data_IF_805383675372
#
_entry.id   IF_805383675372
#
_cell.length_a   1.000
_cell.length_b   1.000
_cell.length_c   1.000
_cell.angle_alpha   90.00
_cell.angle_beta   90.00
_cell.angle_gamma   90.00
#
_symmetry.space_group_name_H-M   'P 1'
#
loop_
_entity.id
_entity.type
_entity.pdbx_description
1 polymer ?
#
# COMPACT_ATOMS: atom_id res chain seq x y z
N UNK A 1 11.37 -19.02 13.45
CA UNK A 1 9.88 -19.46 12.87
C UNK A 1 8.58 -18.94 13.76
N UNK A 2 8.86 -18.79 14.90
CA UNK A 2 7.29 -18.61 16.00
C UNK A 2 7.11 -17.01 16.20
N UNK A 3 8.39 -16.01 15.69
CA UNK A 3 7.98 -14.69 15.81
C UNK A 3 7.36 -14.09 14.05
N UNK A 4 7.68 -14.82 13.21
CA UNK A 4 7.35 -14.37 11.83
C UNK A 4 5.96 -15.87 11.51
N UNK A 5 5.30 -16.50 11.76
CA UNK A 5 4.56 -17.28 11.37
C UNK A 5 3.79 -18.08 12.88
N UNK A 6 4.26 -17.86 13.92
CA UNK A 6 3.67 -18.96 14.81
C UNK A 6 2.97 -18.09 15.26
N UNK A 7 2.09 -17.35 15.28
CA UNK A 7 0.76 -17.02 15.40
C UNK A 7 -0.35 -16.72 14.20
N UNK A 8 -0.16 -17.28 13.31
CA UNK A 8 -0.81 -16.75 12.12
C UNK A 8 -1.85 -18.34 11.76
N UNK A 9 -3.13 -18.18 11.91
CA UNK A 9 -3.99 -19.26 11.87
C UNK A 9 -4.45 -19.70 10.75
N UNK A 10 -4.35 -20.67 10.34
CA UNK A 10 -4.70 -21.23 9.38
C UNK A 10 -6.29 -22.02 8.83
N UNK A 11 -6.82 -21.59 10.55
CA UNK A 11 -8.25 -22.26 10.27
C UNK A 11 -9.01 -20.63 10.32
N UNK A 12 -8.31 -19.64 10.22
CA UNK A 12 -9.28 -17.85 10.11
C UNK A 12 -9.05 -17.79 8.64
N UNK A 13 -9.80 -17.75 7.75
CA UNK A 13 -10.05 -17.36 6.56
C UNK A 13 -9.58 -16.39 6.14
N UNK A 14 -9.22 -15.26 7.14
CA UNK A 14 -8.84 -13.79 6.89
C UNK A 14 -7.46 -13.93 7.17
N UNK A 15 -7.14 -14.95 7.83
CA UNK A 15 -5.37 -15.13 7.94
C UNK A 15 -4.39 -16.30 6.79
N UNK A 16 -5.09 -16.89 5.80
CA UNK A 16 -4.78 -17.65 4.99
C UNK A 16 -5.68 -19.02 5.32
N UNK A 17 -4.83 -20.59 4.36
CA UNK A 17 -5.31 -21.46 4.45
C UNK A 17 -6.50 -22.05 3.77
N UNK A 18 -6.99 -23.06 3.52
CA UNK A 18 -7.95 -23.81 3.08
C UNK A 18 -9.45 -23.28 2.65
N UNK A 19 -9.86 -23.11 3.48
CA UNK A 19 -11.47 -22.14 4.18
C UNK A 19 -10.79 -20.64 3.10
N UNK A 20 -9.72 -19.96 3.06
CA UNK A 20 -9.51 -18.31 2.39
C UNK A 20 -9.37 -19.18 1.08
N UNK A 21 -8.74 -20.27 0.33
CA UNK A 21 -8.10 -20.87 -1.14
C UNK A 21 -10.00 -20.84 -1.75
N UNK A 22 -10.72 -21.69 -0.88
CA UNK A 22 -12.13 -22.15 -1.05
C UNK A 22 -13.23 -20.98 -1.52
N UNK A 23 -12.85 -19.58 -0.66
CA UNK A 23 -13.55 -18.50 -0.12
C UNK A 23 -14.52 -17.95 -1.30
N UNK A 24 -13.72 -18.44 -2.63
CA UNK A 24 -14.53 -17.47 -3.80
C UNK A 24 -14.59 -19.10 -4.96
N UNK A 25 -15.55 -19.08 -4.96
CA UNK A 25 -15.53 -20.47 -6.43
C UNK A 25 -15.30 -20.23 -7.52
N UNK A 26 -14.56 -20.74 -8.25
CA UNK A 26 -13.94 -21.14 -9.39
C UNK A 26 -14.77 -20.65 -10.69
N UNK A 27 -15.61 -20.62 -10.56
CA UNK A 27 -17.00 -19.85 -11.30
C UNK A 27 -16.97 -18.38 -11.28
N UNK A 28 -17.14 -17.99 -10.18
CA UNK A 28 -16.87 -16.35 -9.46
C UNK A 28 -16.09 -15.64 -9.90
N UNK A 29 -14.52 -16.35 -10.12
CA UNK A 29 -13.38 -15.73 -10.13
C UNK A 29 -12.92 -15.89 -11.73
N UNK A 30 -13.66 -16.43 -12.46
CA UNK A 30 -13.85 -16.62 -14.10
C UNK A 30 -14.70 -15.48 -14.61
N UNK A 31 -16.09 -15.84 -13.74
CA UNK A 31 -16.57 -14.50 -14.52
C UNK A 31 -16.33 -13.18 -13.86
N UNK A 32 -15.69 -12.77 -12.77
CA UNK A 32 -14.90 -11.80 -12.36
C UNK A 32 -13.89 -11.11 -12.92
N UNK A 33 -13.12 -12.22 -13.38
CA UNK A 33 -12.07 -11.57 -14.37
C UNK A 33 -12.54 -11.50 -15.28
N UNK A 34 -12.99 -12.27 -16.22
CA UNK A 34 -13.79 -12.03 -17.59
C UNK A 34 -14.46 -10.80 -17.74
N UNK A 35 -15.23 -9.98 -16.72
CA UNK A 35 -15.57 -8.65 -16.58
C UNK A 35 -14.70 -7.85 -16.24
N UNK A 36 -13.70 -7.51 -15.29
CA UNK A 36 -12.42 -6.71 -14.83
C UNK A 36 -11.37 -6.89 -16.21
N UNK A 37 -11.46 -7.89 -16.67
CA UNK A 37 -9.73 -7.47 -17.89
C UNK A 37 -10.69 -6.75 -19.08
N UNK A 38 -11.42 -6.83 -19.53
CA UNK A 38 -11.91 -5.35 -20.86
C UNK A 38 -11.74 -4.38 -20.20
N UNK A 39 -12.01 -4.28 -19.21
CA UNK A 39 -12.58 -2.81 -18.38
C UNK A 39 -10.79 -2.32 -18.19
N UNK A 40 -10.04 -3.03 -17.56
CA UNK A 40 -8.68 -2.68 -17.33
C UNK A 40 -7.83 -2.45 -18.99
N UNK A 41 -7.72 -3.47 -19.86
CA UNK A 41 -7.29 -3.37 -21.27
C UNK A 41 -7.87 -2.07 -22.01
N UNK A 42 -9.01 -1.68 -22.18
CA UNK A 42 -9.63 -0.49 -22.74
C UNK A 42 -9.32 0.97 -21.76
N UNK A 43 -8.76 0.51 -20.47
CA UNK A 43 -7.93 1.81 -19.63
C UNK A 43 -6.53 1.82 -19.98
N UNK A 44 -5.98 0.73 -20.37
CA UNK A 44 -4.99 1.11 -20.59
C UNK A 44 -4.85 1.46 -22.40
N UNK A 45 -5.64 0.82 -23.13
CA UNK A 45 -5.70 1.36 -24.68
C UNK A 45 -5.68 2.80 -24.53
N UNK A 46 -6.79 3.43 -23.34
CA UNK A 46 -6.94 4.85 -23.36
C UNK A 46 -5.88 5.34 -22.89
N UNK A 47 -5.02 5.60 -22.00
CA UNK A 47 -3.70 5.97 -21.67
C UNK A 47 -2.74 6.33 -22.36
N UNK A 48 -2.43 4.65 -22.58
CA UNK A 48 -0.81 4.17 -23.40
C UNK A 48 -0.55 5.70 -24.41
N UNK A 49 -1.34 5.42 -25.15
CA UNK A 49 -0.69 6.89 -26.25
C UNK A 49 -0.67 8.64 -25.69
N UNK A 50 -1.23 8.70 -24.43
CA UNK A 50 -1.29 9.88 -23.79
C UNK A 50 0.09 9.61 -23.09
N UNK A 51 0.66 8.81 -22.44
CA UNK A 51 1.64 8.56 -21.53
C UNK A 51 3.14 7.90 -22.32
N UNK A 52 2.93 7.74 -23.75
CA UNK A 52 3.79 7.58 -24.37
C UNK A 52 4.26 9.00 -25.22
N UNK A 53 3.10 9.81 -25.34
CA UNK A 53 3.58 10.93 -25.47
C UNK A 53 3.99 12.16 -24.45
N UNK A 54 3.77 11.71 -23.41
CA UNK A 54 4.60 12.64 -21.60
C UNK A 54 6.25 12.39 -22.29
N UNK A 55 6.69 13.67 -22.01
CA UNK A 55 7.89 13.83 -22.03
C UNK A 55 8.45 13.41 -20.46
N UNK A 56 9.00 12.29 -20.25
CA UNK A 56 9.43 12.28 -18.73
C UNK A 56 10.86 12.87 -18.05
N UNK A 57 10.62 13.99 -17.19
CA UNK A 57 11.37 15.21 -16.89
C UNK A 57 12.68 13.99 -16.80
N UNK A 58 13.49 15.15 -17.53
CA UNK A 58 15.25 14.11 -17.09
C UNK A 58 15.73 14.32 -15.59
N UNK A 59 15.36 15.11 -14.94
CA UNK A 59 15.31 15.13 -13.82
C UNK A 59 14.10 15.34 -12.69
N UNK A 60 13.74 14.56 -11.39
CA UNK A 60 12.65 14.43 -10.64
C UNK A 60 12.88 15.70 -10.22
N UNK A 61 11.70 17.09 -10.06
CA UNK A 61 12.08 18.14 -9.04
C UNK A 61 11.85 17.95 -7.82
N UNK A 62 12.23 17.04 -7.03
CA UNK A 62 12.09 16.61 -5.68
C UNK A 62 12.43 17.66 -4.70
N UNK A 63 13.14 19.22 -5.47
CA UNK A 63 13.23 20.18 -4.65
C UNK A 63 12.11 21.55 -4.97
N UNK A 64 11.36 21.12 -5.86
CA UNK A 64 10.14 22.06 -6.07
C UNK A 64 9.03 22.14 -4.77
N UNK A 65 9.28 20.85 -4.07
CA UNK A 65 8.29 20.54 -2.85
C UNK A 65 8.36 21.64 -1.80
N UNK A 66 9.06 23.00 -1.94
CA UNK A 66 9.58 23.34 -0.88
C UNK A 66 8.81 24.18 -0.03
N UNK A 67 7.32 24.69 -0.75
CA UNK A 67 6.57 25.55 0.03
C UNK A 67 6.05 25.14 1.46
N UNK A 68 6.15 23.89 1.49
CA UNK A 68 5.41 23.09 3.03
C UNK A 68 6.30 21.90 3.38
N UNK A 69 7.47 22.45 3.56
CA UNK A 69 8.11 21.38 4.65
C UNK A 69 7.32 21.08 5.68
N UNK A 70 7.06 21.83 6.54
CA UNK A 70 6.45 21.37 7.90
C UNK A 70 5.36 19.91 7.82
N UNK A 71 4.43 20.37 6.78
CA UNK A 71 3.37 19.64 5.92
C UNK A 71 4.04 17.53 5.73
N UNK A 72 5.74 17.98 5.01
CA UNK A 72 6.10 16.91 4.20
C UNK A 72 6.77 15.93 6.33
N UNK A 73 6.68 17.46 6.95
CA UNK A 73 7.75 16.06 7.93
C UNK A 73 6.58 15.89 8.95
N UNK A 74 5.69 16.62 9.02
CA UNK A 74 4.18 15.63 9.57
C UNK A 74 3.69 14.74 9.10
N UNK A 75 3.66 14.56 7.68
CA UNK A 75 3.43 13.24 6.98
C UNK A 75 3.72 12.19 7.25
N UNK A 76 5.21 12.52 7.53
CA UNK A 76 6.61 11.32 7.22
C UNK A 76 6.79 10.90 9.14
N UNK A 77 6.19 11.58 10.35
CA UNK A 77 6.18 11.27 11.21
C UNK A 77 4.74 10.27 11.66
N UNK A 78 3.67 10.86 10.88
CA UNK A 78 2.76 9.72 11.23
C UNK A 78 2.76 8.60 9.94
N UNK A 79 3.21 8.56 9.46
CA UNK A 79 3.77 7.46 8.69
C UNK A 79 4.57 6.38 9.49
N UNK A 80 5.78 6.71 10.49
CA UNK A 80 6.28 6.22 10.97
C UNK A 80 5.69 5.91 12.45
N UNK A 81 4.59 6.98 12.79
CA UNK A 81 4.28 6.14 14.36
C UNK A 81 2.99 5.03 13.89
N UNK A 82 2.51 5.67 12.49
CA UNK A 82 1.68 4.05 12.45
C UNK A 82 2.23 2.82 11.86
N UNK A 83 3.48 3.12 11.44
CA UNK A 83 3.65 1.79 10.77
C UNK A 83 4.47 0.92 12.35
N UNK A 84 5.35 1.53 13.33
CA UNK A 84 5.81 1.42 14.30
C UNK A 84 5.15 0.97 15.27
N UNK A 85 3.56 1.34 15.18
CA UNK A 85 2.42 0.72 15.84
C UNK A 85 1.83 -0.88 15.26
N UNK A 86 1.69 -0.67 13.84
CA UNK A 86 1.60 -2.06 12.80
C UNK A 86 2.42 -2.94 13.36
N UNK A 87 3.94 -2.84 13.14
CA UNK A 87 4.49 -3.50 13.93
C UNK A 87 4.95 -4.09 15.08
N UNK A 88 4.08 -3.25 15.70
CA UNK A 88 3.96 -3.38 17.31
C UNK A 88 2.86 -4.47 17.65
N UNK A 89 2.29 -4.70 16.66
CA UNK A 89 1.08 -5.11 17.13
C UNK A 89 1.26 -7.19 15.88
N UNK A 90 2.54 -6.59 15.17
CA UNK A 90 2.34 -8.16 14.60
C UNK A 90 3.12 -8.73 15.19
N UNK A 91 4.70 -8.31 15.72
CA UNK A 91 5.42 -8.35 16.74
C UNK A 91 4.89 -9.58 17.59
N UNK A 92 3.83 -9.05 18.41
CA UNK A 92 2.93 -9.56 19.24
C UNK A 92 2.15 -10.67 19.08
N UNK A 93 1.45 -10.76 17.77
CA UNK A 93 0.82 -11.78 17.67
C UNK A 93 1.49 -12.63 16.68
N UNK A 94 3.14 -12.39 16.90
CA UNK A 94 4.13 -13.47 15.86
C UNK A 94 3.29 -13.96 14.91
N UNK A 95 3.03 -12.75 13.92
CA UNK A 95 2.56 -13.32 12.33
C UNK A 95 3.23 -11.86 12.02
N UNK A 96 4.33 -11.41 11.60
CA UNK A 96 5.53 -10.44 10.74
C UNK A 96 5.21 -10.38 9.67
N UNK A 97 5.03 -11.76 9.00
CA UNK A 97 4.61 -12.34 7.50
C UNK A 97 3.94 -11.32 7.36
N UNK A 98 2.61 -11.15 7.64
CA UNK A 98 1.70 -10.11 6.79
C UNK A 98 2.27 -8.44 6.41
N UNK A 99 3.52 -8.71 7.41
CA UNK A 99 4.02 -7.14 7.12
C UNK A 99 4.67 -6.95 5.31
N UNK A 100 4.94 -8.21 4.92
CA UNK A 100 4.68 -8.21 3.61
C UNK A 100 3.28 -7.82 2.61
N UNK A 101 2.21 -8.00 3.03
CA UNK A 101 0.92 -7.38 2.52
C UNK A 101 1.00 -5.83 1.41
N UNK A 102 0.62 -5.94 0.36
CA UNK A 102 0.75 -4.59 0.03
C UNK A 102 0.80 -3.19 0.34
N UNK A 103 -0.32 -2.74 1.54
CA UNK A 103 -0.53 -1.04 2.35
C UNK A 103 1.06 -1.53 2.68
N UNK A 104 1.40 -2.51 4.04
CA UNK A 104 2.58 -2.08 5.11
C UNK A 104 3.82 -2.02 3.68
N UNK A 105 3.83 -2.34 3.02
CA UNK A 105 5.27 -2.33 1.73
C UNK A 105 4.93 -0.88 1.39
N UNK A 106 3.75 -0.83 0.57
CA UNK A 106 3.40 0.70 0.35
C UNK A 106 3.76 1.85 1.53
N UNK A 107 3.57 1.47 2.37
CA UNK A 107 3.95 2.25 3.80
C UNK A 107 5.09 2.37 3.99
N UNK A 108 6.30 1.64 3.98
CA UNK A 108 7.70 1.68 3.61
C UNK A 108 8.01 2.60 2.84
N UNK A 109 7.50 2.35 1.21
CA UNK A 109 7.93 2.65 0.65
C UNK A 109 7.91 4.05 0.34
N UNK A 110 6.91 4.75 0.46
CA UNK A 110 6.24 6.06 1.18
C UNK A 110 7.24 6.39 2.40
N UNK A 111 7.36 5.99 3.32
CA UNK A 111 8.62 6.15 4.31
C UNK A 111 9.94 6.58 3.45
N UNK A 112 10.41 5.41 2.41
CA UNK A 112 11.85 5.96 1.99
C UNK A 112 12.05 7.06 1.49
N UNK A 113 10.88 7.22 0.32
CA UNK A 113 10.71 8.50 -0.31
C UNK A 113 10.47 10.05 0.43
N UNK A 114 10.00 10.14 1.59
CA UNK A 114 9.90 11.32 2.66
C UNK A 114 10.79 11.45 3.29
N UNK A 115 12.16 10.41 3.63
CA UNK A 115 12.72 10.34 4.23
C UNK A 115 13.80 11.25 3.29
N UNK A 116 14.39 12.68 3.35
CA UNK A 116 15.11 13.51 2.69
C UNK A 116 16.59 13.20 2.33
N UNK A 117 17.11 12.60 1.36
CA UNK A 117 18.89 12.09 1.08
C UNK A 117 18.34 11.20 1.09
N UNK A 118 17.95 10.02 1.35
CA UNK A 118 18.35 8.57 1.90
C UNK A 118 18.40 7.77 0.35
N UNK A 119 17.80 8.20 -1.11
CA UNK A 119 17.74 7.97 -2.39
C UNK A 119 18.16 8.87 -3.27
N UNK A 120 18.79 8.29 -4.02
CA UNK A 120 19.61 8.94 -5.52
C UNK A 120 18.31 8.80 -6.39
N UNK A 121 18.14 9.92 -7.02
CA UNK A 121 16.96 10.37 -7.51
C UNK A 121 16.56 9.46 -8.66
N UNK A 122 17.10 8.93 -9.16
CA UNK A 122 16.70 7.55 -10.27
C UNK A 122 16.13 6.36 -9.20
N UNK A 123 16.68 6.27 -8.39
CA UNK A 123 16.12 5.45 -7.05
C UNK A 123 14.56 5.87 -6.83
N UNK A 124 14.84 7.11 -6.44
CA UNK A 124 13.27 7.71 -5.68
C UNK A 124 12.40 7.66 -6.86
N UNK A 125 12.44 7.75 -8.01
CA UNK A 125 11.37 7.29 -9.12
C UNK A 125 11.18 6.00 -9.07
N UNK A 126 12.07 5.09 -9.38
CA UNK A 126 11.47 4.00 -9.31
C UNK A 126 10.69 3.36 -7.93
N UNK A 127 10.93 3.68 -6.71
CA UNK A 127 10.32 3.60 -5.34
C UNK A 127 9.04 4.29 -5.82
N UNK A 128 8.82 5.68 -6.16
CA UNK A 128 7.50 6.57 -6.38
C UNK A 128 6.74 5.69 -7.58
N UNK A 129 7.08 4.77 -8.33
CA UNK A 129 6.33 4.13 -9.46
C UNK A 129 5.76 2.73 -8.46
N UNK A 130 6.68 2.23 -7.69
CA UNK A 130 6.50 1.32 -6.91
C UNK A 130 5.33 1.13 -6.01
N UNK A 131 4.88 2.21 -5.02
CA UNK A 131 4.65 3.05 -4.60
C UNK A 131 3.24 3.65 -5.03
N UNK A 132 3.06 3.90 -6.23
CA UNK A 132 1.90 4.41 -7.07
C UNK A 132 1.10 2.76 -7.63
N UNK A 133 2.00 1.88 -7.90
CA UNK A 133 1.39 0.36 -8.00
C UNK A 133 0.77 -0.20 -7.13
N UNK A 134 0.81 0.29 -5.93
CA UNK A 134 0.06 -0.02 -4.55
C UNK A 134 -0.56 0.55 -4.03
N UNK A 135 -0.74 1.60 -4.60
CA UNK A 135 -1.93 2.69 -4.50
C UNK A 135 -3.41 1.73 -4.83
N UNK A 136 -3.77 1.63 -5.74
CA UNK A 136 -4.77 1.03 -5.55
C UNK A 136 -5.33 -0.15 -4.96
N UNK A 137 -4.34 -0.64 -4.29
CA UNK A 137 -4.57 -1.69 -3.39
C UNK A 137 -5.36 -1.11 -1.70
N UNK A 138 -4.87 0.25 -1.38
CA UNK A 138 -4.85 1.10 -0.31
C UNK A 138 -6.26 1.30 -0.48
N UNK A 139 -6.84 1.61 -1.92
CA UNK A 139 -8.14 2.10 -1.98
C UNK A 139 -8.86 1.10 -2.24
N UNK A 140 -8.92 0.07 -2.41
CA UNK A 140 -9.93 -0.96 -2.38
C UNK A 140 -10.07 -1.56 -0.79
N UNK A 141 -9.31 -1.50 -0.19
CA UNK A 141 -9.18 -1.60 1.38
C UNK A 141 -10.26 -0.47 1.84
N UNK A 142 -9.83 0.51 1.59
CA UNK A 142 -10.76 2.01 2.11
C UNK A 142 -12.27 1.34 1.34
N UNK A 143 -12.47 0.75 0.48
CA UNK A 143 -14.12 0.56 -0.23
C UNK A 143 -14.55 -0.81 0.68
N UNK A 144 -13.45 -1.48 0.69
CA UNK A 144 -13.88 -2.71 0.95
C UNK A 144 -13.20 -3.03 2.52
N UNK A 145 -13.38 -2.67 3.58
CA UNK A 145 -12.87 -3.06 4.65
C UNK A 145 -12.76 -4.37 5.14
N UNK A 146 -11.53 -4.78 5.45
CA UNK A 146 -11.48 -6.41 6.15
C UNK A 146 -10.44 -6.15 7.18
N UNK A 147 -11.75 -5.26 8.54
CA UNK A 147 -11.63 -5.34 9.22
C UNK A 147 -11.70 -6.25 10.89
N UNK A 148 -12.60 -7.13 10.23
CA UNK A 148 -12.80 -8.40 11.04
C UNK A 148 -12.04 -8.91 11.63
N UNK A 149 -10.94 -8.88 11.35
CA UNK A 149 -9.61 -9.77 11.51
C UNK A 149 -8.65 -9.21 12.48
N UNK A 150 -8.64 -8.12 12.36
CA UNK A 150 -7.95 -6.86 13.53
C UNK A 150 -9.04 -7.43 14.81
N UNK A 151 -8.00 -7.58 16.11
CA UNK A 151 -8.63 -8.16 17.28
C UNK A 151 -8.37 -7.59 18.78
N UNK A 152 -7.23 -6.82 18.07
CA UNK A 152 -6.28 -6.02 19.33
C UNK A 152 -7.03 -4.52 19.75
N UNK A 153 -7.16 -3.76 20.69
CA UNK A 153 -7.46 -2.56 21.08
C UNK A 153 -6.88 -1.19 19.79
N UNK A 154 -7.30 -0.89 19.46
CA UNK A 154 -6.55 0.32 18.60
C UNK A 154 -6.22 -0.29 16.65
N UNK A 155 -6.34 -1.16 16.35
CA UNK A 155 -5.85 -2.05 15.42
C UNK A 155 -7.09 -1.52 13.96
N UNK A 156 -7.90 -1.15 14.40
CA UNK A 156 -8.98 -1.22 13.37
C UNK A 156 -8.71 0.75 13.24
N UNK A 157 -7.83 1.43 14.31
CA UNK A 157 -8.19 2.70 14.03
C UNK A 157 -7.04 3.27 13.47
N UNK A 158 -5.29 2.03 13.61
CA UNK A 158 -4.35 2.26 12.71
C UNK A 158 -4.78 1.67 11.09
N UNK A 159 -5.72 1.03 11.02
CA UNK A 159 -5.85 0.10 9.73
C UNK A 159 -6.61 1.88 8.62
N UNK A 160 -7.15 2.09 9.54
CA UNK A 160 -8.25 3.16 8.57
C UNK A 160 -7.43 4.43 8.65
N UNK A 161 -6.66 4.82 9.46
CA UNK A 161 -4.99 5.95 9.21
C UNK A 161 -4.33 5.78 8.59
N UNK A 162 -3.77 4.52 8.31
CA UNK A 162 -2.80 3.96 7.55
C UNK A 162 -3.43 3.81 5.91
N UNK A 163 -4.20 3.25 5.74
CA UNK A 163 -5.00 3.75 4.29
C UNK A 163 -5.64 4.64 4.13
N UNK A 164 -5.64 5.36 4.81
CA UNK A 164 -5.92 7.11 4.28
C UNK A 164 -4.73 7.79 4.22
N UNK A 165 -3.74 7.69 4.79
CA UNK A 165 -2.09 8.14 4.87
C UNK A 165 -1.80 7.70 3.34
N UNK A 166 -1.44 6.78 3.37
CA UNK A 166 -0.97 6.10 1.87
C UNK A 166 -1.69 6.76 0.68
N UNK A 167 -2.94 7.21 0.82
CA UNK A 167 -3.72 7.78 -0.57
C UNK A 167 -3.52 9.53 -0.72
N UNK A 168 -3.15 10.04 0.45
CA UNK A 168 -2.98 11.35 0.86
C UNK A 168 -1.48 11.62 0.43
N UNK A 169 -0.55 10.63 0.56
CA UNK A 169 1.06 10.95 0.42
C UNK A 169 1.27 11.38 -1.01
N UNK A 170 0.62 10.15 -1.97
CA UNK A 170 1.10 10.45 -3.22
C UNK A 170 0.59 12.28 -3.79
N UNK A 171 -0.85 12.14 -3.42
CA UNK A 171 -1.02 13.70 -3.56
C UNK A 171 -0.51 14.86 -2.95
N UNK A 172 0.14 14.63 -2.10
CA UNK A 172 0.88 15.61 -1.45
C UNK A 172 2.10 15.52 -2.45
N UNK A 173 3.13 14.72 -2.88
CA UNK A 173 4.08 14.12 -3.88
C UNK A 173 3.94 14.71 -5.25
N UNK A 174 3.07 14.67 -5.50
CA UNK A 174 2.44 15.36 -7.19
C UNK A 174 2.09 16.50 -6.97
N UNK A 175 1.39 17.40 -5.71
CA UNK A 175 1.30 18.48 -5.81
C UNK A 175 2.07 19.64 -5.77
#
# INVERSE_FOLDING_TARGET
MDLIMGGVNFSDPSSGGDECFHYLTVYQRLVETALVLPVAILQLCYIWPKARSMEVPHAPNFRAYNNCKKLGSFLLFILILVFAVEVSYKVRTGSLIFLLNPCHVATMLEILLFCENLLPPSVARLVFALAMYFLPGATLALLFPVVTSRKLPGEVCIYWIQHLIIVLCPVYLLS
#
